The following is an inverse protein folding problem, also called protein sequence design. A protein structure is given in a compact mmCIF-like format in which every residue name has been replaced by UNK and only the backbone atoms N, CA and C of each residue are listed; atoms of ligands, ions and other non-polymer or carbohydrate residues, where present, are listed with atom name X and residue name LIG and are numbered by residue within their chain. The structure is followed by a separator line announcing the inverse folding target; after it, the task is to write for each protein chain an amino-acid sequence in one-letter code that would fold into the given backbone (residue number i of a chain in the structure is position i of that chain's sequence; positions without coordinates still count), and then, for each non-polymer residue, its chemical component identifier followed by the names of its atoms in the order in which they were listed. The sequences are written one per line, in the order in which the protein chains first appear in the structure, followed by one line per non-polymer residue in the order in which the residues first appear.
data_IF_694620178896
#
_entry.id   IF_694620178896
#
_cell.length_a   1.000
_cell.length_b   1.000
_cell.length_c   1.000
_cell.angle_alpha   90.00
_cell.angle_beta   90.00
_cell.angle_gamma   90.00
#
_symmetry.space_group_name_H-M   'P 1'
#
loop_
_entity.id
_entity.type
_entity.pdbx_description
1 polymer ?
#
# COMPACT_ATOMS: atom_id res chain seq x y z
N UNK A 1 -4.70 4.92 9.18
CA UNK A 1 -5.08 3.31 9.19
C UNK A 1 -4.18 2.79 8.45
N UNK A 2 -3.01 2.10 8.63
CA UNK A 2 -2.38 1.22 7.47
C UNK A 2 -2.64 -0.19 7.22
N UNK A 3 -2.90 -0.44 6.27
CA UNK A 3 -3.11 -2.54 6.28
C UNK A 3 -2.08 -2.76 5.50
N UNK A 4 -1.51 -3.95 5.96
CA UNK A 4 -0.58 -4.78 5.18
C UNK A 4 -1.12 -5.85 5.37
N UNK A 5 -1.58 -7.10 3.91
CA UNK A 5 -2.02 -8.62 3.64
C UNK A 5 -0.85 -8.99 3.07
N UNK A 6 -1.05 -10.62 3.35
CA UNK A 6 -0.02 -11.64 2.00
C UNK A 6 -1.51 -12.43 1.27
N UNK A 7 -0.65 -12.37 0.63
CA UNK A 7 -1.27 -12.65 -0.82
C UNK A 7 -1.05 -13.89 -1.35
N UNK A 8 -1.17 -14.93 -1.60
CA UNK A 8 -1.09 -16.02 -2.55
C UNK A 8 -1.14 -16.03 -3.96
N UNK A 9 0.01 -15.36 -4.23
CA UNK A 9 0.17 -14.75 -5.79
C UNK A 9 1.63 -14.39 -5.99
N UNK A 10 2.03 -13.83 -7.56
CA UNK A 10 3.24 -12.75 -7.45
C UNK A 10 3.50 -11.73 -7.13
N UNK A 11 2.06 -11.05 -6.61
CA UNK A 11 2.20 -10.32 -5.73
C UNK A 11 1.52 -10.78 -4.67
N UNK A 12 3.07 -11.04 -3.70
CA UNK A 12 2.97 -11.94 -2.11
C UNK A 12 1.87 -10.64 -1.72
N UNK A 13 1.83 -9.57 -1.44
CA UNK A 13 2.16 -8.73 -0.05
C UNK A 13 1.47 -7.64 -1.12
N UNK A 14 0.34 -6.86 -0.15
CA UNK A 14 -0.40 -5.30 -0.69
C UNK A 14 -0.53 -4.84 0.57
N UNK A 15 -0.81 -3.46 0.25
CA UNK A 15 -1.09 -2.99 1.55
C UNK A 15 -1.38 -1.02 1.09
N UNK A 16 -2.38 -0.81 1.50
CA UNK A 16 -2.69 0.51 1.51
C UNK A 16 -1.90 1.91 2.32
N UNK A 17 -1.02 2.49 1.45
CA UNK A 17 -0.34 3.76 2.24
C UNK A 17 -1.33 5.21 2.15
N UNK A 18 -1.70 5.82 2.99
CA UNK A 18 -2.03 7.14 2.63
C UNK A 18 -0.89 8.37 2.66
N UNK A 19 -0.65 9.01 1.63
CA UNK A 19 0.16 10.29 1.31
C UNK A 19 0.22 11.21 1.07
N UNK A 20 0.03 12.41 2.00
CA UNK A 20 -0.44 13.37 1.61
C UNK A 20 -0.43 14.20 -0.02
N UNK A 21 0.59 14.06 -0.50
CA UNK A 21 0.39 14.29 -2.01
C UNK A 21 1.09 13.02 -2.93
N UNK A 22 1.44 12.98 -4.16
CA UNK A 22 2.22 12.46 -5.14
C UNK A 22 3.54 12.77 -5.08
N UNK A 23 4.03 13.69 -4.42
CA UNK A 23 5.43 13.45 -4.82
C UNK A 23 5.80 12.94 -3.34
N UNK A 24 4.80 13.03 -2.27
CA UNK A 24 5.31 12.02 -0.58
C UNK A 24 5.11 10.51 -0.74
N UNK A 25 3.92 10.06 -2.01
CA UNK A 25 4.50 9.10 -2.56
C UNK A 25 6.01 8.32 -3.44
N UNK A 26 5.90 9.52 -4.28
CA UNK A 26 7.37 9.35 -5.20
C UNK A 26 8.28 8.93 -4.13
N UNK A 27 8.39 9.64 -2.86
CA UNK A 27 10.10 9.76 -1.68
C UNK A 27 9.84 8.48 -1.53
N UNK A 28 8.37 8.34 -0.85
CA UNK A 28 8.32 6.98 -0.33
C UNK A 28 8.70 5.54 -1.02
N UNK A 29 8.05 5.43 -2.15
CA UNK A 29 8.49 4.49 -3.38
C UNK A 29 9.78 3.94 -3.19
N UNK A 30 10.50 5.28 -3.69
CA UNK A 30 11.92 5.15 -4.37
C UNK A 30 13.15 5.42 -3.12
N UNK A 31 12.48 5.82 -1.41
CA UNK A 31 13.59 6.02 -0.83
C UNK A 31 13.19 4.85 0.21
N UNK A 32 12.41 4.38 0.43
CA UNK A 32 11.54 4.07 1.47
C UNK A 32 11.63 2.51 0.96
N UNK A 33 11.04 2.42 0.27
CA UNK A 33 10.69 0.93 -0.72
C UNK A 33 11.50 0.45 -1.32
N UNK A 34 12.18 1.10 -2.00
CA UNK A 34 13.53 1.26 -2.96
C UNK A 34 14.42 0.56 -2.65
N UNK A 35 14.66 0.94 -1.02
CA UNK A 35 15.90 0.72 -0.25
C UNK A 35 15.97 -0.53 0.02
N UNK A 36 15.02 -1.34 0.19
CA UNK A 36 14.70 -2.77 0.96
C UNK A 36 14.76 -3.30 -0.31
N UNK A 37 15.76 -4.72 0.15
CA UNK A 37 16.10 -5.79 -0.75
C UNK A 37 15.16 -6.56 -0.74
N UNK A 38 14.50 -6.41 0.17
CA UNK A 38 13.33 -8.09 0.34
C UNK A 38 12.06 -7.15 -0.94
N UNK A 39 12.04 -6.46 -1.06
CA UNK A 39 10.90 -5.78 -2.30
C UNK A 39 11.69 -5.50 -3.74
N UNK A 40 10.99 -7.03 -4.79
CA UNK A 40 11.76 -6.97 -5.84
C UNK A 40 11.00 -6.20 -6.81
N UNK A 41 9.62 -6.14 -6.78
CA UNK A 41 8.58 -5.04 -7.81
C UNK A 41 7.39 -4.47 -6.87
N UNK A 42 7.08 -3.19 -6.97
CA UNK A 42 6.01 -2.75 -6.60
C UNK A 42 5.02 -2.26 -7.72
N UNK A 43 3.65 -2.38 -7.20
CA UNK A 43 2.60 -1.81 -8.13
C UNK A 43 1.59 -1.44 -7.68
N UNK A 44 1.88 -0.02 -8.22
CA UNK A 44 0.76 1.19 -7.47
C UNK A 44 -0.08 1.30 -7.98
N UNK A 45 -1.92 1.99 -7.02
CA UNK A 45 -3.09 2.23 -7.73
C UNK A 45 -3.30 3.16 -6.91
N UNK A 46 -3.82 4.56 -7.02
CA UNK A 46 -4.47 5.33 -6.35
C UNK A 46 -5.82 4.75 -5.95
N UNK A 47 -6.51 4.91 -5.10
CA UNK A 47 -7.62 5.10 -4.97
C UNK A 47 -8.53 6.19 -5.05
N UNK A 48 -9.14 6.21 -5.90
CA UNK A 48 -10.01 7.35 -6.44
C UNK A 48 -11.28 7.27 -6.01
N UNK A 49 -11.97 6.41 -5.31
CA UNK A 49 -13.31 6.59 -4.44
C UNK A 49 -13.07 5.57 -3.43
N UNK A 50 -13.65 5.22 -2.37
CA UNK A 50 -13.96 4.31 -1.28
C UNK A 50 -15.46 4.38 -1.12
N UNK A 51 -16.23 3.14 -1.90
CA UNK A 51 -17.63 3.07 -1.75
C UNK A 51 -17.95 1.99 -0.87
N UNK A 52 -16.60 1.18 -0.39
CA UNK A 52 -17.24 0.80 1.17
C UNK A 52 -16.06 0.58 1.76
N UNK A 53 -16.32 1.12 2.92
CA UNK A 53 -15.33 1.10 4.08
C UNK A 53 -15.74 0.01 4.91
N UNK A 54 -14.24 -0.54 5.61
CA UNK A 54 -14.52 -1.70 6.49
C UNK A 54 -15.47 -0.38 7.95
N UNK A 55 -16.16 -1.03 8.43
CA UNK A 55 -16.86 -1.07 9.35
C UNK A 55 -16.24 -1.54 10.70
N UNK A 56 -16.79 -1.10 11.82
CA UNK A 56 -16.30 -1.64 13.33
C UNK A 56 -16.26 -3.34 13.25
N UNK A 57 -14.99 -3.92 14.21
CA UNK A 57 -15.32 -5.43 14.33
C UNK A 57 -16.22 -5.12 15.21
N UNK A 58 -17.50 -5.89 15.08
CA UNK A 58 -18.07 -6.15 16.54
C UNK A 58 -17.75 -7.76 17.19
N UNK A 59 -17.64 -7.84 18.35
CA UNK A 59 -17.40 -8.70 19.02
C UNK A 59 -18.40 -9.76 18.90
#
# INVERSE_FOLDING_TARGET
MAVVVATTGPTNSAAQALCPDPAALHRYLTHRLGASRAIHTVHTAPVLQIVKAVGPLTR
#
